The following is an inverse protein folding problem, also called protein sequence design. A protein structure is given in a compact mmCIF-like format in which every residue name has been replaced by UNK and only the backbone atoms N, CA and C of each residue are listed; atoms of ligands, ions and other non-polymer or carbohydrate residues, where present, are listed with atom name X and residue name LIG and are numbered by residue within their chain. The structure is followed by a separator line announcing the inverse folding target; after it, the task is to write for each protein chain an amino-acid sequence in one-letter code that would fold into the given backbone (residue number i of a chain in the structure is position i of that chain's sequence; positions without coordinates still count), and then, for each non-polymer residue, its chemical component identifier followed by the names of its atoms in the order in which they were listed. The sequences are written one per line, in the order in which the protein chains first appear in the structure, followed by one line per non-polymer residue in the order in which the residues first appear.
data_IF_417712945734
#
_entry.id   IF_417712945734
#
_cell.length_a   1.000
_cell.length_b   1.000
_cell.length_c   1.000
_cell.angle_alpha   90.00
_cell.angle_beta   90.00
_cell.angle_gamma   90.00
#
_symmetry.space_group_name_H-M   'P 1'
#
loop_
_entity.id
_entity.type
_entity.pdbx_description
1 polymer ?
#
# COMPACT_ATOMS: atom_id res chain seq x y z
N UNK A 1 -22.96 -4.06 -17.63
CA UNK A 1 -23.45 -4.28 -16.61
C UNK A 1 -22.70 -5.02 -16.01
N UNK A 2 -21.88 -5.83 -16.06
CA UNK A 2 -20.57 -6.95 -15.71
C UNK A 2 -19.40 -5.72 -14.52
N UNK A 3 -19.42 -4.87 -15.17
CA UNK A 3 -18.25 -4.16 -14.99
C UNK A 3 -18.71 -3.40 -13.66
N UNK A 4 -19.98 -2.65 -13.70
CA UNK A 4 -20.67 -2.18 -12.29
C UNK A 4 -19.91 -3.10 -11.62
N UNK A 5 -20.69 -4.54 -11.67
CA UNK A 5 -20.45 -5.32 -10.32
C UNK A 5 -18.68 -5.45 -9.47
N UNK A 6 -18.14 -5.41 -10.59
CA UNK A 6 -16.80 -5.48 -10.43
C UNK A 6 -16.03 -4.16 -9.86
N UNK A 7 -16.48 -2.98 -10.54
CA UNK A 7 -16.60 -1.35 -10.02
C UNK A 7 -16.48 -1.31 -8.64
N UNK A 8 -17.83 -2.16 -8.55
CA UNK A 8 -18.78 -2.34 -6.86
C UNK A 8 -17.84 -3.24 -5.87
N UNK A 9 -17.74 -4.51 -6.34
CA UNK A 9 -16.63 -5.18 -5.36
C UNK A 9 -15.46 -4.85 -5.49
N UNK A 10 -14.75 -3.90 -6.08
CA UNK A 10 -13.58 -2.98 -5.94
C UNK A 10 -13.52 -2.25 -4.66
N UNK A 11 -14.67 -1.07 -5.19
CA UNK A 11 -15.24 -0.03 -4.50
C UNK A 11 -14.97 -0.73 -2.97
N UNK A 12 -15.72 -1.92 -2.80
CA UNK A 12 -16.31 -1.71 -1.22
C UNK A 12 -14.78 -3.20 -0.48
N UNK A 13 -13.93 -3.62 -1.25
CA UNK A 13 -12.82 -4.18 -0.72
C UNK A 13 -11.60 -3.50 -0.72
N UNK A 14 -11.93 -1.75 -1.48
CA UNK A 14 -11.14 -0.80 -1.06
C UNK A 14 -11.56 -0.44 -0.09
N UNK A 15 -12.26 -0.07 0.49
CA UNK A 15 -13.16 0.63 1.80
C UNK A 15 -12.77 -0.19 2.88
N UNK A 16 -12.55 -1.61 2.52
CA UNK A 16 -12.36 -2.61 3.88
C UNK A 16 -10.94 -2.51 3.97
N UNK A 17 -10.25 -1.91 3.23
CA UNK A 17 -8.82 -2.36 3.22
C UNK A 17 -8.07 -0.86 4.21
N UNK A 18 -8.97 -0.40 3.40
CA UNK A 18 -8.31 1.70 3.64
C UNK A 18 -9.16 1.65 5.17
N UNK A 19 -10.18 1.42 5.14
CA UNK A 19 -10.85 1.50 6.57
C UNK A 19 -10.64 0.78 7.69
N UNK A 20 -10.15 -0.28 7.59
CA UNK A 20 -9.77 -0.75 8.76
C UNK A 20 -8.40 -0.61 8.90
N UNK A 21 -7.04 -0.09 8.10
CA UNK A 21 -5.67 0.62 8.51
C UNK A 21 -6.21 1.77 9.34
N UNK A 22 -7.48 2.64 9.27
CA UNK A 22 -7.75 3.32 10.21
C UNK A 22 -8.05 3.47 11.30
N UNK A 23 -8.59 2.27 11.40
CA UNK A 23 -9.23 1.56 12.89
C UNK A 23 -7.81 1.01 13.70
N UNK A 24 -6.64 0.36 12.79
CA UNK A 24 -5.46 0.22 13.30
C UNK A 24 -4.98 0.94 13.88
N UNK A 25 -4.88 2.16 13.34
CA UNK A 25 -4.00 3.55 13.73
C UNK A 25 -4.79 4.27 14.86
N UNK A 26 -6.00 3.79 14.92
CA UNK A 26 -6.63 4.48 15.74
C UNK A 26 -6.49 4.04 17.44
N UNK A 27 -6.45 2.36 17.28
CA UNK A 27 -6.21 1.95 18.18
C UNK A 27 -4.40 1.67 18.75
N UNK A 28 -3.25 2.06 17.64
CA UNK A 28 -2.08 2.03 17.84
C UNK A 28 -1.44 3.52 18.31
N UNK A 29 -2.24 4.89 17.83
CA UNK A 29 -1.79 5.76 18.94
C UNK A 29 -2.38 5.60 20.18
N UNK A 30 -3.06 4.98 20.80
CA UNK A 30 -2.96 4.47 22.51
C UNK A 30 -1.91 4.23 22.67
N UNK A 31 -0.65 3.85 22.14
CA UNK A 31 0.33 3.61 22.78
C UNK A 31 1.85 4.40 22.16
N UNK A 32 1.74 4.26 21.02
CA UNK A 32 2.73 5.02 19.48
C UNK A 32 2.16 6.59 19.39
N UNK A 33 3.50 6.77 19.24
CA UNK A 33 3.39 8.42 18.63
C UNK A 33 2.41 8.56 17.13
N UNK A 34 1.73 9.12 16.58
CA UNK A 34 1.45 9.53 15.18
C UNK A 34 2.65 9.09 14.41
N UNK A 35 3.63 9.65 14.42
CA UNK A 35 4.87 9.94 13.47
C UNK A 35 5.25 8.31 13.11
N UNK A 36 5.06 7.22 14.73
CA UNK A 36 5.84 6.25 14.97
C UNK A 36 4.60 5.26 13.89
N UNK A 37 3.52 4.97 14.12
CA UNK A 37 2.54 4.23 13.48
C UNK A 37 2.76 4.71 11.65
N UNK A 38 2.72 5.75 11.42
CA UNK A 38 2.67 6.58 10.17
C UNK A 38 4.31 5.14 9.41
N UNK A 39 5.08 5.51 9.98
CA UNK A 39 6.47 4.76 9.63
C UNK A 39 6.29 3.64 9.58
N UNK A 40 5.79 2.69 10.81
CA UNK A 40 5.60 1.47 10.58
C UNK A 40 4.35 0.55 8.93
N UNK A 41 3.69 1.60 9.06
CA UNK A 41 2.76 1.55 7.67
C UNK A 41 3.23 1.48 6.31
N UNK A 42 4.40 3.22 6.32
CA UNK A 42 5.22 3.35 5.00
C UNK A 42 6.58 2.10 4.94
N UNK A 43 7.26 1.90 5.59
CA UNK A 43 7.87 0.33 5.94
C UNK A 43 7.46 -0.46 5.86
N UNK A 44 6.35 -1.32 6.04
CA UNK A 44 5.47 -2.36 5.90
C UNK A 44 5.03 -2.42 4.07
N UNK A 45 4.83 -1.37 3.34
CA UNK A 45 4.67 -1.16 2.62
C UNK A 45 6.21 -1.41 1.56
N UNK A 46 6.89 -0.70 1.81
CA UNK A 46 8.16 -0.60 1.23
C UNK A 46 8.38 -2.01 1.15
N UNK A 47 8.25 -2.93 2.48
CA UNK A 47 9.18 -4.52 2.30
C UNK A 47 8.13 -5.55 1.47
N UNK A 48 7.28 -4.98 1.93
CA UNK A 48 5.76 -5.79 0.41
C UNK A 48 6.75 -5.04 -1.09
N UNK A 49 6.52 -4.06 -1.23
CA UNK A 49 7.17 -3.32 -2.81
C UNK A 49 8.34 -4.18 -3.14
N UNK A 50 9.24 -3.79 -2.04
CA UNK A 50 10.62 -4.66 -2.28
C UNK A 50 11.12 -5.55 -3.65
N UNK A 51 9.94 -6.53 -3.50
CA UNK A 51 10.33 -8.05 -4.47
C UNK A 51 9.98 -7.23 -5.95
N UNK A 52 8.85 -6.76 -5.72
CA UNK A 52 7.86 -6.00 -6.80
C UNK A 52 9.04 -5.38 -7.47
N UNK A 53 9.61 -4.05 -7.12
CA UNK A 53 11.10 -3.31 -6.85
C UNK A 53 11.70 -3.93 -7.62
N UNK A 54 12.24 -4.79 -6.91
CA UNK A 54 13.47 -5.24 -7.92
C UNK A 54 13.36 -5.46 -9.49
N UNK A 55 12.02 -6.82 -9.18
CA UNK A 55 11.60 -7.44 -11.02
C UNK A 55 11.75 -6.54 -11.64
N UNK A 56 10.62 -5.29 -10.91
CA UNK A 56 10.38 -3.91 -11.99
C UNK A 56 11.59 -3.23 -12.86
N UNK A 57 12.73 -3.23 -11.96
CA UNK A 57 13.74 -2.25 -12.09
C UNK A 57 15.00 -3.40 -12.87
N UNK A 58 14.64 -4.48 -13.03
CA UNK A 58 15.42 -5.66 -13.74
C UNK A 58 14.98 -5.29 -14.64
N UNK A 59 13.50 -4.78 -15.47
CA UNK A 59 12.82 -4.89 -16.92
C UNK A 59 13.28 -3.26 -17.44
N UNK A 60 13.76 -2.92 -16.82
CA UNK A 60 13.76 -1.41 -17.25
C UNK A 60 14.99 -1.32 -17.80
N UNK A 61 15.18 -0.82 -19.08
CA UNK A 61 16.49 -1.27 -19.85
C UNK A 61 17.21 -0.11 -19.32
N UNK A 62 18.79 -0.75 -19.04
CA UNK A 62 20.19 0.05 -18.20
C UNK A 62 19.67 2.14 -19.10
N UNK A 63 19.72 1.87 -20.48
CA UNK A 63 19.84 2.93 -20.94
C UNK A 63 19.24 4.48 -21.05
N UNK A 64 18.03 4.22 -20.10
CA UNK A 64 17.22 5.04 -19.48
C UNK A 64 17.29 4.58 -18.11
N UNK A 65 17.79 4.56 -17.10
CA UNK A 65 18.10 4.36 -16.13
C UNK A 65 19.02 5.30 -15.56
N UNK A 66 20.20 6.26 -15.84
CA UNK A 66 20.54 7.39 -16.00
C UNK A 66 19.97 8.07 -17.38
N UNK A 67 18.80 8.85 -16.67
CA UNK A 67 19.17 10.46 -17.54
C UNK A 67 20.27 10.80 -18.21
#
# INVERSE_FOLDING_TARGET
MKDRLINWGIFIALSLIWGSSFILMKEGMTQLSPYQVASLRILSAGLVLVPFALKALKQVPRNKLFL
#
